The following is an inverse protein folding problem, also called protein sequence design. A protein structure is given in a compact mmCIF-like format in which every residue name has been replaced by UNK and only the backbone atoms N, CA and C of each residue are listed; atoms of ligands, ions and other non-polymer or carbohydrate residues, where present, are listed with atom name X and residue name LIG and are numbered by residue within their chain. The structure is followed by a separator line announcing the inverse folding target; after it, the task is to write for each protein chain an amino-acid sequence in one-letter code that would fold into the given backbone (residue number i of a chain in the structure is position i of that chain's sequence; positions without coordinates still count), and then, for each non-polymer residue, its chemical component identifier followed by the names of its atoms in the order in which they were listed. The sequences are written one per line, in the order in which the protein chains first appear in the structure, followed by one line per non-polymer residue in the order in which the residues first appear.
data_IF_404733635756
#
_entry.id   IF_404733635756
#
_cell.length_a   1.000
_cell.length_b   1.000
_cell.length_c   1.000
_cell.angle_alpha   90.00
_cell.angle_beta   90.00
_cell.angle_gamma   90.00
#
_symmetry.space_group_name_H-M   'P 1'
#
loop_
_entity.id
_entity.type
_entity.pdbx_description
1 polymer ?
#
# COMPACT_ATOMS: atom_id res chain seq x y z
N UNK A 1 6.64 -23.88 -48.57
CA UNK A 1 6.42 -23.27 -47.24
C UNK A 1 6.18 -21.92 -47.69
N UNK A 2 5.02 -21.55 -47.30
CA UNK A 2 4.22 -19.99 -47.68
C UNK A 2 4.97 -18.69 -46.97
N UNK A 3 5.61 -17.43 -47.61
CA UNK A 3 6.61 -16.72 -46.88
C UNK A 3 5.65 -16.12 -45.29
N UNK A 4 4.11 -16.14 -45.10
CA UNK A 4 3.49 -16.18 -44.40
C UNK A 4 4.25 -16.93 -43.29
N UNK A 5 5.15 -17.84 -43.00
CA UNK A 5 5.16 -18.50 -41.82
C UNK A 5 6.17 -18.18 -41.10
N UNK A 6 7.24 -17.50 -42.63
CA UNK A 6 8.21 -17.51 -41.91
C UNK A 6 9.02 -16.01 -40.90
N UNK A 7 7.62 -15.14 -41.62
CA UNK A 7 7.48 -14.06 -40.79
C UNK A 7 7.05 -13.76 -38.54
N UNK A 8 6.43 -15.07 -38.72
CA UNK A 8 6.30 -15.17 -37.47
C UNK A 8 7.00 -15.94 -36.41
N UNK A 9 8.43 -16.31 -37.27
CA UNK A 9 9.43 -17.13 -36.26
C UNK A 9 10.15 -15.87 -35.74
N UNK A 10 10.56 -14.84 -36.32
CA UNK A 10 11.42 -13.85 -36.88
C UNK A 10 11.05 -12.92 -35.23
N UNK A 11 10.29 -12.86 -34.44
CA UNK A 11 9.66 -12.39 -33.59
C UNK A 11 9.85 -12.74 -32.03
N UNK A 12 10.31 -13.71 -31.91
CA UNK A 12 10.70 -14.74 -30.77
C UNK A 12 12.55 -15.01 -30.29
N UNK A 13 12.87 -14.09 -29.65
CA UNK A 13 14.02 -14.50 -29.23
C UNK A 13 13.90 -14.95 -27.81
N UNK A 14 14.68 -15.91 -27.55
CA UNK A 14 15.44 -16.64 -26.30
C UNK A 14 16.44 -16.66 -26.07
N UNK A 15 16.40 -16.15 -24.82
CA UNK A 15 17.45 -15.54 -23.99
C UNK A 15 17.77 -16.92 -22.87
N UNK A 16 18.83 -17.47 -22.77
CA UNK A 16 19.11 -18.61 -21.57
C UNK A 16 19.86 -18.09 -20.73
N UNK A 17 19.57 -17.64 -19.20
CA UNK A 17 20.80 -17.05 -18.70
C UNK A 17 20.28 -17.98 -17.41
N UNK A 18 21.34 -18.96 -16.57
CA UNK A 18 21.73 -19.42 -15.40
C UNK A 18 20.23 -20.16 -15.40
N UNK A 19 19.59 -20.75 -15.99
CA UNK A 19 18.43 -21.86 -16.00
C UNK A 19 16.56 -21.16 -15.85
N UNK A 20 16.96 -20.05 -16.55
CA UNK A 20 15.41 -19.34 -16.93
C UNK A 20 15.20 -19.04 -18.24
N UNK A 21 14.02 -19.31 -18.36
CA UNK A 21 13.39 -18.80 -19.70
C UNK A 21 13.03 -17.15 -20.19
N UNK A 22 13.44 -16.30 -20.33
CA UNK A 22 12.76 -14.75 -20.49
C UNK A 22 12.02 -14.75 -21.48
N UNK A 23 11.11 -15.01 -21.94
CA UNK A 23 10.55 -14.66 -23.07
C UNK A 23 9.81 -13.09 -23.08
N UNK A 24 10.54 -12.41 -24.14
CA UNK A 24 10.40 -11.03 -25.00
C UNK A 24 9.72 -11.20 -25.91
N UNK A 25 8.39 -10.11 -25.67
CA UNK A 25 7.15 -10.20 -27.19
C UNK A 25 7.48 -8.65 -27.28
N UNK A 26 8.06 -8.28 -28.62
CA UNK A 26 8.52 -7.21 -29.48
C UNK A 26 7.46 -6.81 -29.85
N UNK A 27 6.31 -5.89 -29.43
CA UNK A 27 4.99 -5.44 -30.33
C UNK A 27 5.67 -4.28 -31.49
N UNK A 28 5.75 -4.78 -32.28
CA UNK A 28 6.02 -3.59 -33.50
C UNK A 28 4.46 -3.29 -34.28
N UNK A 29 4.19 -2.21 -33.87
CA UNK A 29 2.97 -1.84 -34.61
C UNK A 29 3.61 -0.26 -35.74
N UNK A 30 3.84 -0.93 -36.76
CA UNK A 30 4.48 0.36 -37.64
C UNK A 30 2.71 0.22 -38.20
N UNK A 31 1.98 1.66 -38.07
CA UNK A 31 1.15 2.21 -39.07
C UNK A 31 1.74 3.67 -39.73
N UNK A 32 0.82 3.37 -40.84
CA UNK A 32 1.09 4.22 -41.63
C UNK A 32 0.25 5.42 -41.62
N UNK A 33 0.29 6.87 -41.72
CA UNK A 33 -0.46 7.90 -41.38
C UNK A 33 -1.89 7.87 -41.55
N UNK A 34 -2.44 8.65 -41.57
CA UNK A 34 -3.65 9.37 -41.39
C UNK A 34 -4.20 10.64 -40.49
N UNK A 35 -4.19 11.44 -41.03
CA UNK A 35 -4.58 13.17 -40.52
C UNK A 35 -5.93 13.20 -40.04
N UNK A 36 -5.90 14.05 -38.99
CA UNK A 36 -6.68 15.02 -38.69
C UNK A 36 -7.78 14.19 -37.81
N UNK A 37 -7.96 15.19 -36.61
CA UNK A 37 -8.52 14.97 -35.11
C UNK A 37 -8.20 15.80 -33.89
N UNK A 38 -8.78 16.79 -33.77
CA UNK A 38 -8.53 17.22 -32.35
C UNK A 38 -9.49 17.20 -31.47
N UNK A 39 -8.84 16.23 -30.12
CA UNK A 39 -9.95 16.11 -29.33
C UNK A 39 -9.57 15.45 -28.15
N UNK A 40 -9.21 16.32 -26.75
CA UNK A 40 -8.97 15.86 -25.73
C UNK A 40 -7.55 15.35 -25.05
N UNK A 41 -7.22 15.70 -24.53
CA UNK A 41 -5.86 15.66 -23.23
C UNK A 41 -6.20 14.27 -22.46
N UNK A 42 -6.06 13.09 -22.93
CA UNK A 42 -5.37 11.99 -21.91
C UNK A 42 -4.21 12.48 -21.23
N UNK A 43 -4.73 12.37 -19.69
CA UNK A 43 -3.59 12.61 -18.93
C UNK A 43 -2.50 11.70 -19.00
N UNK A 44 -1.26 11.91 -19.38
CA UNK A 44 0.25 11.06 -19.40
C UNK A 44 0.09 10.32 -17.97
N UNK A 45 -0.48 8.72 -17.87
CA UNK A 45 0.11 8.20 -16.67
C UNK A 45 1.54 8.64 -16.49
N UNK A 46 1.71 8.63 -14.98
CA UNK A 46 3.35 8.66 -14.48
C UNK A 46 3.88 7.70 -14.38
N UNK A 47 5.54 7.85 -15.34
CA UNK A 47 6.25 6.37 -15.33
C UNK A 47 6.37 6.45 -13.66
N UNK A 48 5.86 5.08 -12.93
CA UNK A 48 6.19 4.50 -11.52
C UNK A 48 7.38 4.86 -11.17
N UNK A 49 7.74 5.32 -10.54
CA UNK A 49 9.13 5.12 -9.98
C UNK A 49 9.59 3.66 -9.78
N UNK A 50 10.98 3.04 -9.28
CA UNK A 50 11.00 1.51 -9.25
C UNK A 50 10.04 1.32 -8.35
N UNK A 51 9.08 0.13 -8.20
CA UNK A 51 7.95 -0.25 -7.58
C UNK A 51 6.88 0.32 -7.16
N UNK A 52 6.67 1.43 -8.28
CA UNK A 52 4.51 1.87 -8.05
C UNK A 52 4.18 1.33 -9.22
N UNK A 53 2.91 0.94 -8.67
CA UNK A 53 1.83 0.46 -9.12
C UNK A 53 0.87 1.51 -10.49
N UNK A 54 1.10 0.62 -11.66
CA UNK A 54 0.21 1.16 -12.98
C UNK A 54 -1.24 1.34 -12.70
N UNK A 55 -2.09 0.73 -11.61
CA UNK A 55 -3.25 0.83 -11.49
C UNK A 55 -4.36 2.04 -11.91
N UNK A 56 -5.52 1.52 -11.97
CA UNK A 56 -6.41 2.67 -11.91
C UNK A 56 -6.00 4.53 -11.33
N UNK A 57 -4.93 4.24 -10.62
CA UNK A 57 -5.04 5.59 -9.71
C UNK A 57 -3.24 6.15 -9.19
N UNK A 58 -3.33 7.04 -8.64
CA UNK A 58 -1.67 7.21 -8.94
C UNK A 58 -1.48 6.88 -7.61
N UNK A 59 -0.19 6.41 -7.15
CA UNK A 59 0.56 6.44 -6.11
C UNK A 59 0.72 7.75 -6.07
N UNK A 60 0.22 7.99 -4.40
CA UNK A 60 0.24 9.27 -3.63
C UNK A 60 1.03 9.14 -2.86
N UNK A 61 1.24 7.80 -1.91
CA UNK A 61 2.63 7.51 -0.50
C UNK A 61 3.00 6.41 -1.35
N UNK A 62 4.72 6.48 -0.98
CA UNK A 62 5.45 5.05 -1.11
C UNK A 62 6.62 5.84 -0.01
N UNK A 63 6.40 4.96 0.83
CA UNK A 63 7.62 4.48 2.16
C UNK A 63 8.17 3.12 1.74
N UNK A 64 9.27 3.21 1.58
CA UNK A 64 10.26 1.86 1.31
C UNK A 64 11.52 2.07 2.72
N UNK A 65 11.57 1.26 3.22
CA UNK A 65 12.41 1.06 4.61
C UNK A 65 14.11 1.04 4.27
N UNK A 66 13.84 -0.38 3.56
CA UNK A 66 14.86 -1.28 2.95
C UNK A 66 15.51 -0.23 1.68
N UNK A 67 15.07 1.17 1.28
CA UNK A 67 15.71 1.63 0.41
C UNK A 67 16.31 2.90 1.12
N UNK A 68 17.08 3.08 0.85
CA UNK A 68 17.87 4.52 1.36
C UNK A 68 17.53 5.40 1.10
N UNK A 69 17.01 5.89 -0.17
CA UNK A 69 16.70 7.02 -1.11
C UNK A 69 15.25 7.43 -0.42
N UNK A 70 14.27 6.41 0.38
CA UNK A 70 13.23 6.57 1.07
C UNK A 70 13.29 6.75 3.17
N UNK A 71 14.43 5.99 3.28
CA UNK A 71 15.02 5.98 4.77
C UNK A 71 16.47 6.01 4.43
N UNK A 72 17.44 7.20 5.23
CA UNK A 72 18.98 6.87 5.08
C UNK A 72 19.32 6.10 6.11
N UNK A 73 18.41 5.26 6.88
CA UNK A 73 18.99 5.01 8.17
C UNK A 73 19.35 5.89 9.33
N UNK A 74 19.32 7.02 9.47
CA UNK A 74 19.55 8.21 10.22
C UNK A 74 18.40 8.90 10.27
N UNK A 75 18.33 10.10 11.48
CA UNK A 75 17.20 10.98 11.59
C UNK A 75 15.94 10.77 11.45
N UNK A 76 15.10 11.51 11.07
CA UNK A 76 13.78 11.52 11.71
C UNK A 76 12.78 11.43 10.19
N UNK A 77 13.13 11.67 9.22
CA UNK A 77 12.61 12.25 8.08
C UNK A 77 12.73 10.73 7.32
N UNK A 78 11.12 10.00 7.13
CA UNK A 78 10.78 9.10 5.81
C UNK A 78 10.23 9.84 4.62
N UNK A 79 11.11 9.34 3.62
CA UNK A 79 11.22 10.63 1.95
C UNK A 79 10.24 9.58 1.45
N UNK A 80 9.24 9.97 0.77
CA UNK A 80 7.84 9.88 0.04
C UNK A 80 9.09 9.08 -1.27
N UNK A 81 9.15 8.06 -2.18
CA UNK A 81 9.40 7.79 -3.44
C UNK A 81 8.44 7.93 -4.23
N UNK A 82 7.28 8.32 -4.30
CA UNK A 82 6.26 8.86 -5.19
C UNK A 82 6.48 10.17 -5.35
N UNK A 83 5.99 10.63 -6.54
CA UNK A 83 5.81 12.20 -7.30
C UNK A 83 5.44 13.33 -6.43
N UNK A 84 4.67 12.65 -5.13
CA UNK A 84 4.31 13.68 -4.76
C UNK A 84 4.95 14.59 -3.12
N UNK A 85 6.35 14.32 -3.29
CA UNK A 85 6.73 14.66 -1.64
C UNK A 85 5.93 14.43 -0.61
N UNK A 86 5.20 13.53 0.04
CA UNK A 86 4.54 13.46 1.40
C UNK A 86 5.42 13.02 2.08
N UNK A 87 6.56 13.56 1.99
CA UNK A 87 7.24 13.13 3.11
C UNK A 87 6.60 13.01 5.05
N UNK A 88 7.18 11.49 5.35
CA UNK A 88 7.30 11.35 7.00
C UNK A 88 7.58 11.96 7.74
N UNK A 89 7.33 12.52 8.77
CA UNK A 89 8.65 12.14 10.55
C UNK A 89 8.06 11.21 11.44
N UNK A 90 9.18 10.73 12.05
CA UNK A 90 9.17 9.79 12.59
C UNK A 90 9.26 10.37 14.24
N UNK A 91 7.74 10.16 14.94
CA UNK A 91 7.51 10.72 16.04
C UNK A 91 7.98 9.65 17.35
N UNK A 92 8.25 10.20 18.45
CA UNK A 92 8.37 9.37 19.75
C UNK A 92 9.40 8.42 19.79
N UNK A 93 10.12 8.29 19.15
CA UNK A 93 10.87 7.49 19.46
C UNK A 93 11.22 5.85 18.25
N UNK A 94 10.17 6.20 17.09
CA UNK A 94 10.05 4.85 16.44
C UNK A 94 11.69 4.91 15.72
N UNK A 95 11.78 3.18 16.13
CA UNK A 95 13.39 2.92 15.82
C UNK A 95 13.62 2.34 14.59
N UNK A 96 14.67 2.72 13.57
CA UNK A 96 15.51 2.08 12.44
C UNK A 96 16.04 0.36 12.86
N UNK A 97 15.69 -0.35 12.48
CA UNK A 97 16.72 -1.73 12.56
C UNK A 97 17.00 -2.00 11.27
N UNK A 98 17.70 -1.87 11.08
CA UNK A 98 18.75 -2.51 10.18
C UNK A 98 18.60 -4.52 9.82
N UNK A 99 17.87 -5.01 9.08
CA UNK A 99 17.96 -6.30 9.20
C UNK A 99 18.56 -6.79 7.92
N UNK A 100 19.32 -6.10 6.78
CA UNK A 100 19.74 -6.37 5.90
C UNK A 100 19.22 -6.36 4.46
N UNK A 101 18.16 -7.29 4.53
CA UNK A 101 17.02 -7.07 3.25
C UNK A 101 15.72 -6.79 3.56
N UNK A 102 15.55 -6.87 4.82
CA UNK A 102 13.80 -6.84 5.45
C UNK A 102 14.05 -5.47 6.39
N UNK A 103 15.06 -3.89 5.94
CA UNK A 103 15.13 -2.99 7.07
C UNK A 103 13.29 -2.83 7.02
N UNK A 104 13.71 -2.63 8.34
CA UNK A 104 11.94 -1.91 9.29
C UNK A 104 11.84 -0.67 10.23
N UNK A 105 10.66 -0.24 10.40
CA UNK A 105 10.45 0.76 11.68
C UNK A 105 10.34 0.06 12.46
N UNK A 106 10.69 -0.05 14.10
CA UNK A 106 10.05 -0.55 14.96
C UNK A 106 9.21 0.53 15.62
N UNK A 107 7.66 -0.25 16.56
CA UNK A 107 6.99 0.46 16.96
C UNK A 107 6.66 -0.27 17.86
N UNK A 108 6.68 0.57 19.41
CA UNK A 108 6.18 0.00 20.51
C UNK A 108 4.81 -0.40 21.04
N UNK A 109 4.00 0.25 20.81
CA UNK A 109 2.78 0.13 21.20
C UNK A 109 2.21 1.38 22.12
N UNK A 110 3.05 2.24 22.50
CA UNK A 110 2.75 3.29 23.84
C UNK A 110 2.59 4.32 22.71
N UNK A 111 3.41 5.26 22.20
CA UNK A 111 3.18 6.55 21.81
C UNK A 111 4.17 6.58 20.43
N UNK A 112 5.06 5.58 19.66
CA UNK A 112 5.61 5.75 18.19
C UNK A 112 4.62 5.50 16.91
N UNK A 113 4.67 6.52 16.32
CA UNK A 113 4.00 6.87 15.21
C UNK A 113 4.85 7.81 13.98
N UNK A 114 4.74 7.41 12.63
CA UNK A 114 4.99 8.21 11.33
C UNK A 114 3.36 9.36 11.22
N UNK A 115 4.26 10.50 11.20
CA UNK A 115 3.44 11.57 11.18
C UNK A 115 3.62 12.06 9.41
N UNK A 116 2.51 12.37 8.91
CA UNK A 116 2.29 13.17 7.49
C UNK A 116 1.53 14.03 7.43
N UNK A 117 2.56 15.34 7.71
CA UNK A 117 1.82 16.49 7.66
C UNK A 117 0.68 17.23 6.92
N UNK A 118 0.06 16.61 5.73
CA UNK A 118 -0.51 16.29 4.83
C UNK A 118 -1.93 15.09 4.43
N UNK A 119 -2.78 15.45 4.17
CA UNK A 119 -3.72 14.31 3.79
C UNK A 119 -3.12 13.92 2.79
N UNK A 120 -2.57 12.69 2.30
CA UNK A 120 -1.90 12.55 1.17
C UNK A 120 -3.12 12.24 0.04
N UNK A 121 -4.42 11.69 0.14
CA UNK A 121 -5.33 11.80 -0.83
C UNK A 121 -6.64 12.51 -0.51
N UNK A 122 -7.33 13.09 -1.39
CA UNK A 122 -8.83 13.54 -0.66
C UNK A 122 -9.66 12.70 -1.98
N UNK A 123 -9.21 11.68 -2.35
CA UNK A 123 -9.93 10.52 -3.03
C UNK A 123 -11.43 10.00 -2.24
N UNK A 124 -12.19 10.26 -2.18
CA UNK A 124 -13.48 9.89 -1.71
C UNK A 124 -14.40 8.30 -2.59
N UNK A 125 -13.20 7.78 -3.58
CA UNK A 125 -14.24 6.92 -4.23
C UNK A 125 -13.40 6.10 -4.28
N UNK A 126 -12.08 5.53 -4.50
CA UNK A 126 -11.35 4.50 -4.94
C UNK A 126 -10.06 4.47 -4.46
N UNK A 127 -9.66 3.75 -3.22
CA UNK A 127 -7.82 4.23 -2.57
C UNK A 127 -7.89 2.64 -2.20
N UNK A 128 -6.60 2.78 -2.36
CA UNK A 128 -5.75 1.45 -1.99
C UNK A 128 -4.41 1.84 -1.04
N UNK A 129 -4.75 0.81 0.25
CA UNK A 129 -3.55 1.03 1.15
C UNK A 129 -2.76 -0.33 1.18
N UNK A 130 -1.33 -0.37 1.00
CA UNK A 130 -0.92 -1.81 1.13
C UNK A 130 0.28 -1.45 1.60
N UNK A 131 0.73 -2.61 2.70
CA UNK A 131 1.78 -2.39 3.62
C UNK A 131 2.85 -3.90 3.82
N UNK A 132 3.96 -3.63 4.02
CA UNK A 132 4.50 -5.07 4.98
C UNK A 132 4.54 -4.84 6.56
N UNK A 133 3.64 -5.51 6.99
CA UNK A 133 3.31 -5.38 8.74
C UNK A 133 3.96 -6.48 9.38
N UNK A 134 4.44 -6.23 10.43
CA UNK A 134 4.56 -7.63 11.50
C UNK A 134 4.25 -7.16 13.00
N UNK A 135 3.36 -7.83 13.35
CA UNK A 135 2.61 -7.23 14.54
C UNK A 135 3.14 -8.06 15.61
N UNK A 136 4.31 -7.20 16.53
CA UNK A 136 4.46 -8.60 18.06
C UNK A 136 3.52 -8.94 18.80
N UNK A 137 2.37 -8.40 18.81
CA UNK A 137 1.47 -8.80 19.79
C UNK A 137 0.05 -8.67 19.27
N UNK A 138 -0.76 -9.83 18.13
CA UNK A 138 -1.99 -9.21 17.52
C UNK A 138 -3.28 -9.65 18.46
N UNK A 139 -2.53 -9.81 19.77
CA UNK A 139 -4.10 -10.14 20.52
C UNK A 139 -4.00 -8.81 21.60
N UNK A 140 -3.31 -7.68 21.31
CA UNK A 140 -3.41 -5.78 21.49
C UNK A 140 -4.74 -5.51 21.22
N UNK A 141 -5.36 -4.93 21.69
CA UNK A 141 -7.24 -4.24 21.54
C UNK A 141 -6.24 -2.71 20.47
N UNK A 142 -7.02 -2.88 19.58
CA UNK A 142 -6.83 -1.73 17.94
C UNK A 142 -5.43 -1.05 18.19
N UNK A 143 -4.69 -1.63 17.26
CA UNK A 143 -3.63 -1.56 16.60
C UNK A 143 -3.84 -1.01 15.02
N UNK A 144 -3.67 0.52 14.98
CA UNK A 144 -3.91 0.94 13.74
C UNK A 144 -3.01 0.77 13.28
N UNK A 145 -2.73 -0.16 11.66
CA UNK A 145 -1.11 0.30 10.78
C UNK A 145 -1.41 1.50 9.97
N UNK A 146 -2.03 2.19 9.49
CA UNK A 146 -2.14 3.50 8.30
C UNK A 146 -3.53 3.50 8.56
N UNK A 147 -3.31 5.32 8.86
CA UNK A 147 -4.92 6.19 8.69
C UNK A 147 -4.84 7.33 7.95
N UNK A 148 -5.66 7.35 7.38
CA UNK A 148 -5.61 8.45 5.91
C UNK A 148 -7.05 9.44 6.53
N UNK A 149 -6.39 10.72 6.60
CA UNK A 149 -7.27 11.44 7.31
C UNK A 149 -7.32 12.14 9.39
N UNK A 150 -8.61 12.60 9.66
CA UNK A 150 -8.86 12.51 10.96
C UNK A 150 -9.87 11.44 11.44
N UNK A 151 -9.62 10.81 12.41
CA UNK A 151 -10.65 9.83 12.99
C UNK A 151 -11.28 10.81 13.85
N UNK A 152 -10.72 11.19 14.88
CA UNK A 152 -11.30 12.31 15.60
C UNK A 152 -11.91 13.29 14.90
N UNK A 153 -11.92 14.08 13.78
CA UNK A 153 -12.65 14.61 12.68
C UNK A 153 -14.09 13.86 12.20
N UNK A 154 -14.07 12.47 12.61
CA UNK A 154 -14.97 11.67 11.78
C UNK A 154 -14.63 11.56 10.42
N UNK A 155 -13.22 11.76 9.93
CA UNK A 155 -13.60 11.52 8.51
C UNK A 155 -12.19 10.64 8.13
N UNK A 156 -12.09 10.52 6.94
CA UNK A 156 -11.06 9.16 6.46
C UNK A 156 -11.03 7.97 6.59
N UNK A 157 -10.32 6.75 6.16
CA UNK A 157 -10.12 5.64 6.24
C UNK A 157 -8.78 5.13 6.84
N UNK A 158 -9.01 3.92 7.22
CA UNK A 158 -7.40 3.31 7.72
C UNK A 158 -7.75 1.56 7.67
N UNK A 159 -6.62 1.09 8.06
CA UNK A 159 -6.94 -0.23 8.39
C UNK A 159 -6.48 -0.41 9.50
N UNK A 160 -6.41 -1.50 10.45
CA UNK A 160 -5.67 -1.76 11.60
C UNK A 160 -6.18 -3.10 11.95
N UNK A 161 -5.08 -3.66 13.17
CA UNK A 161 -5.72 -5.46 13.48
C UNK A 161 -6.17 -4.73 14.99
N UNK A 162 -7.45 -5.75 15.23
CA UNK A 162 -8.31 -5.67 16.13
C UNK A 162 -8.73 -3.93 16.05
N UNK A 163 -10.23 -4.08 16.86
CA UNK A 163 -10.94 -2.40 17.50
C UNK A 163 -10.63 -2.62 18.78
N UNK A 164 -11.38 -1.46 19.40
CA UNK A 164 -10.96 -1.73 21.04
C UNK A 164 -11.85 -2.58 21.29
N UNK A 165 -11.48 -3.26 22.73
CA UNK A 165 -11.85 -4.44 23.57
C UNK A 165 -11.99 -5.76 22.21
N UNK A 166 -11.27 -5.41 21.51
CA UNK A 166 -11.41 -6.64 20.89
C UNK A 166 -9.92 -7.53 20.42
N UNK A 167 -9.67 -8.81 20.62
CA UNK A 167 -7.96 -8.96 20.41
C UNK A 167 -7.84 -10.58 19.54
N UNK A 168 -8.92 -10.61 18.97
CA UNK A 168 -9.13 -11.89 17.81
C UNK A 168 -8.00 -11.94 16.84
N UNK A 169 -6.68 -10.90 16.70
CA UNK A 169 -5.57 -10.54 15.43
C UNK A 169 -6.18 -10.67 14.48
N UNK A 170 -7.80 -9.85 14.04
CA UNK A 170 -8.52 -9.67 12.57
C UNK A 170 -7.91 -8.52 11.97
N UNK A 171 -8.04 -8.40 11.30
CA UNK A 171 -7.80 -7.34 10.30
C UNK A 171 -9.17 -6.56 9.79
N UNK A 172 -9.22 -5.31 10.67
CA UNK A 172 -10.45 -3.93 10.56
C UNK A 172 -10.32 -3.12 9.43
N UNK A 173 -11.04 -3.03 8.80
CA UNK A 173 -11.31 -1.92 8.14
C UNK A 173 -11.76 -0.53 8.97
N UNK A 174 -11.35 0.32 9.15
CA UNK A 174 -11.53 1.97 9.70
C UNK A 174 -12.18 2.85 8.61
N UNK A 175 -13.30 3.63 8.70
CA UNK A 175 -14.29 4.67 8.16
C UNK A 175 -14.18 5.73 9.31
N UNK A 176 -14.00 7.17 9.44
CA UNK A 176 -14.05 7.89 10.58
C UNK A 176 -15.01 8.59 10.91
N UNK A 177 -16.11 8.00 9.82
CA UNK A 177 -17.41 8.13 10.11
C UNK A 177 -18.41 7.10 11.66
N UNK A 178 -16.80 6.59 12.25
CA UNK A 178 -17.23 5.58 13.43
C UNK A 178 -17.50 3.65 12.89
N UNK A 179 -17.21 3.72 11.80
CA UNK A 179 -17.82 2.60 10.91
C UNK A 179 -16.34 1.65 11.21
N UNK A 180 -16.40 0.51 11.52
CA UNK A 180 -15.62 -0.83 11.71
C UNK A 180 -15.98 -1.77 10.69
N UNK A 181 -15.22 -2.64 9.83
CA UNK A 181 -15.56 -3.93 9.09
C UNK A 181 -14.66 -4.95 9.57
N UNK A 182 -14.92 -5.78 10.42
CA UNK A 182 -14.28 -6.59 10.44
C UNK A 182 -13.88 -8.09 9.49
N UNK A 183 -12.70 -7.59 8.84
CA UNK A 183 -12.67 -9.26 7.70
C UNK A 183 -12.56 -10.61 7.97
N UNK A 184 -12.60 -11.11 9.37
CA UNK A 184 -12.56 -12.04 10.22
C UNK A 184 -11.29 -12.56 10.04
N UNK A 185 -10.16 -12.14 9.22
CA UNK A 185 -9.14 -12.66 9.04
C UNK A 185 -7.56 -12.01 9.73
N UNK A 186 -7.58 -13.09 10.71
CA UNK A 186 -6.24 -12.89 11.54
C UNK A 186 -5.23 -13.36 11.02
N UNK A 187 -4.27 -11.55 11.09
CA UNK A 187 -3.02 -11.84 11.36
C UNK A 187 -2.15 -13.26 12.37
N UNK A 188 -1.10 -13.46 11.82
CA UNK A 188 -0.03 -14.29 12.73
C UNK A 188 0.51 -13.51 13.37
N UNK A 189 1.21 -13.88 14.76
CA UNK A 189 1.99 -12.65 15.82
C UNK A 189 3.26 -13.34 15.32
N UNK A 190 4.22 -12.25 15.02
CA UNK A 190 5.81 -12.43 14.92
C UNK A 190 6.11 -12.44 13.36
N UNK A 191 5.18 -12.20 12.49
CA UNK A 191 5.17 -13.42 10.72
C UNK A 191 4.87 -11.87 10.21
N UNK A 192 5.85 -11.48 8.97
CA UNK A 192 5.73 -10.76 8.13
C UNK A 192 4.40 -10.96 6.93
N UNK A 193 3.75 -9.98 7.18
CA UNK A 193 2.54 -9.93 6.25
C UNK A 193 2.03 -9.35 5.55
N UNK A 194 2.40 -9.10 4.09
CA UNK A 194 1.64 -8.22 3.10
C UNK A 194 0.08 -8.10 3.39
N UNK A 195 -0.13 -6.67 3.15
CA UNK A 195 -1.88 -6.39 3.71
C UNK A 195 -1.77 -5.97 2.19
N UNK A 196 -3.26 -5.72 1.44
CA UNK A 196 -3.58 -4.83 0.84
C UNK A 196 -4.85 -5.09 0.60
N UNK A 197 -5.27 -3.38 0.77
CA UNK A 197 -6.65 -3.19 0.99
C UNK A 197 -7.26 -2.14 -0.07
N UNK A 198 -8.50 -2.93 -0.85
CA UNK A 198 -9.12 -1.78 -1.82
C UNK A 198 -10.16 -1.38 -1.45
N UNK A 199 -10.40 0.12 -1.17
CA UNK A 199 -11.63 0.58 -0.73
C UNK A 199 -12.47 0.87 -1.97
N UNK A 200 -13.96 0.29 -2.06
CA UNK A 200 -14.47 1.32 -3.36
C UNK A 200 -15.44 1.63 -2.32
N UNK A 201 -15.67 3.25 -2.23
CA UNK A 201 -17.12 3.56 -1.42
C UNK A 201 -18.44 2.81 -1.71
N UNK A 202 -19.38 2.97 -1.22
CA UNK A 202 -20.16 2.69 -0.96
C UNK A 202 -20.45 1.16 -1.84
N UNK A 203 -19.46 0.21 -1.91
CA UNK A 203 -19.44 -1.10 -2.78
C UNK A 203 -19.03 -1.58 -2.31
N UNK A 204 -17.66 -1.92 -2.01
CA UNK A 204 -16.74 -3.20 -1.48
C UNK A 204 -15.33 -2.91 -0.98
N UNK A 205 -15.46 -3.44 0.07
CA UNK A 205 -13.42 -3.52 0.69
C UNK A 205 -13.57 -5.10 0.34
N UNK A 206 -11.84 -4.64 -0.30
CA UNK A 206 -11.29 -6.49 -0.39
C UNK A 206 -9.76 -6.40 -0.23
N UNK A 207 -9.96 -7.26 1.06
CA UNK A 207 -8.57 -7.13 1.60
C UNK A 207 -8.16 -8.79 1.08
N UNK A 208 -6.22 -8.55 0.32
CA UNK A 208 -5.38 -9.42 0.20
C UNK A 208 -4.88 -9.17 1.21
N UNK A 209 -4.07 -10.58 1.70
CA UNK A 209 -3.17 -10.78 2.25
C UNK A 209 -2.10 -12.00 1.78
N UNK A 210 -0.82 -11.55 1.62
CA UNK A 210 -0.02 -12.46 1.12
C UNK A 210 -0.26 -12.71 -0.19
N UNK A 211 -0.61 -11.65 -1.23
CA UNK A 211 -1.42 -11.96 -2.08
C UNK A 211 -2.28 -12.30 -2.47
N UNK A 212 -3.23 -13.36 -1.89
CA UNK A 212 -4.34 -13.33 -2.13
C UNK A 212 -5.30 -12.82 -1.43
N UNK A 213 -6.53 -12.75 -2.22
CA UNK A 213 -7.97 -12.35 -1.76
C UNK A 213 -7.99 -13.24 -0.83
N UNK A 214 -8.45 -12.60 0.35
CA UNK A 214 -9.05 -12.97 1.50
C UNK A 214 -10.49 -12.47 1.92
N UNK A 215 -10.70 -11.48 1.97
CA UNK A 215 -11.84 -11.39 2.41
C UNK A 215 -12.56 -9.95 1.54
N UNK A 216 -13.61 -10.16 1.08
CA UNK A 216 -14.65 -9.47 0.35
C UNK A 216 -16.21 -8.90 0.93
N UNK A 217 -16.58 -7.93 1.39
CA UNK A 217 -17.13 -6.98 1.90
C UNK A 217 -17.71 -5.77 2.33
N UNK A 218 -18.69 -5.48 2.21
CA UNK A 218 -19.61 -4.35 2.55
C UNK A 218 -18.15 -2.97 2.87
N UNK A 219 -18.35 -1.62 2.03
CA UNK A 219 -17.96 -0.42 2.21
C UNK A 219 -18.82 0.45 2.56
N UNK A 220 -18.58 1.36 3.22
CA UNK A 220 -19.15 2.70 3.63
C UNK A 220 -18.51 3.77 2.64
N UNK A 221 -19.75 4.76 2.59
CA UNK A 221 -18.87 6.54 2.17
C UNK A 221 -17.75 6.57 2.62
N UNK A 222 -16.34 6.90 1.76
CA UNK A 222 -15.53 7.43 2.54
C UNK A 222 -15.49 9.05 2.99
N UNK A 223 -15.61 9.68 3.88
CA UNK A 223 -15.76 11.21 4.26
C UNK A 223 -14.03 11.73 4.01
N UNK A 224 -14.36 12.84 3.00
CA UNK A 224 -13.09 13.23 2.65
C UNK A 224 -12.15 13.54 3.61
N UNK A 225 -10.96 13.01 3.74
CA UNK A 225 -9.92 13.20 4.60
C UNK A 225 -9.23 14.42 4.93
N UNK A 226 -9.17 14.73 5.85
CA UNK A 226 -8.51 16.10 6.04
C UNK A 226 -7.54 16.53 6.83
N UNK A 227 -6.49 17.13 7.34
CA UNK A 227 -5.39 17.54 7.91
C UNK A 227 -3.98 16.66 7.47
N UNK A 228 -4.23 15.01 8.17
CA UNK A 228 -2.97 14.41 7.93
C UNK A 228 -3.01 12.68 7.54
N UNK A 229 -1.86 12.36 7.74
CA UNK A 229 -1.81 10.63 6.98
C UNK A 229 -1.19 10.31 8.77
N UNK A 230 -1.58 8.95 9.07
CA UNK A 230 -0.79 8.46 10.11
C UNK A 230 0.00 6.73 9.92
N UNK A 231 1.34 6.63 10.14
CA UNK A 231 1.54 5.18 10.11
C UNK A 231 1.95 4.74 11.60
N UNK A 232 1.33 3.61 12.40
CA UNK A 232 1.32 3.23 13.55
C UNK A 232 0.36 3.68 14.52
N UNK A 233 -0.43 4.81 13.83
CA UNK A 233 -1.43 4.88 14.92
C UNK A 233 -2.42 5.73 14.32
N UNK A 234 -3.65 6.51 14.71
CA UNK A 234 -4.88 7.48 14.43
C UNK A 234 -4.73 8.49 15.53
N UNK A 235 -5.32 9.79 15.13
CA UNK A 235 -5.66 10.89 15.41
C UNK A 235 -6.67 10.65 17.43
N UNK A 236 -7.08 10.00 17.15
CA UNK A 236 -8.33 9.34 18.23
C UNK A 236 -7.54 9.32 19.44
N UNK A 237 -7.83 10.71 19.90
CA UNK A 237 -7.52 10.77 21.55
C UNK A 237 -8.41 10.34 22.98
N UNK A 238 -9.58 10.69 22.54
CA UNK A 238 -10.46 10.91 23.62
C UNK A 238 -10.48 9.50 23.87
N UNK A 239 -10.52 8.10 24.47
CA UNK A 239 -10.27 7.13 24.97
C UNK A 239 -8.94 6.43 25.54
N UNK A 240 -9.15 5.87 26.71
CA UNK A 240 -8.51 5.51 27.49
C UNK A 240 -7.69 4.17 26.81
N UNK A 241 -7.68 4.07 25.26
CA UNK A 241 -6.87 3.14 25.08
C UNK A 241 -6.12 3.42 23.33
N UNK A 242 -4.94 4.38 23.49
CA UNK A 242 -4.63 4.64 21.92
C UNK A 242 -4.03 3.21 21.24
N UNK A 243 -4.24 4.03 19.91
CA UNK A 243 -4.58 2.82 19.20
C UNK A 243 -3.17 2.39 18.26
N UNK A 244 -2.28 2.72 19.27
CA UNK A 244 -0.73 2.51 18.65
C UNK A 244 -0.21 0.92 18.49
N UNK A 245 0.48 0.76 17.22
CA UNK A 245 0.76 -0.61 16.46
C UNK A 245 2.09 -1.05 17.41
N UNK A 246 2.02 -1.89 18.17
CA UNK A 246 3.14 -2.59 18.55
C UNK A 246 4.06 -3.79 17.49
N UNK A 247 4.77 -3.57 16.80
CA UNK A 247 4.98 -4.21 15.84
C UNK A 247 6.41 -3.48 15.00
N UNK A 248 5.88 -4.09 13.72
CA UNK A 248 7.33 -3.83 12.22
C UNK A 248 6.82 -2.86 11.43
N UNK A 249 6.84 -2.23 10.22
CA UNK A 249 6.50 -1.85 9.37
C UNK A 249 7.95 -1.76 8.19
N UNK A 250 7.41 -2.07 7.21
CA UNK A 250 9.23 -2.00 6.25
C UNK A 250 8.47 -1.24 5.32
N UNK A 251 7.50 -1.53 4.75
CA UNK A 251 6.50 -0.56 3.47
C UNK A 251 5.22 -0.10 3.67
N UNK A 252 4.61 0.95 3.11
CA UNK A 252 3.72 1.65 3.07
C UNK A 252 3.30 2.08 1.83
N UNK A 253 2.48 1.89 1.21
CA UNK A 253 2.05 2.41 -0.22
C UNK A 253 0.63 2.91 -0.36
N UNK A 254 0.05 4.18 -0.66
CA UNK A 254 -1.26 4.77 -0.93
C UNK A 254 -1.33 5.06 -1.97
N UNK A 255 -2.58 4.53 -2.76
CA UNK A 255 -2.98 4.65 -4.00
C UNK A 255 -4.28 5.42 -4.17
N UNK A 256 -4.42 6.60 -4.80
CA UNK A 256 -5.76 7.44 -4.98
C UNK A 256 -6.54 6.86 -5.84
N UNK A 257 -6.35 5.44 -6.06
CA UNK A 257 -7.10 4.31 -6.83
C UNK A 257 -7.06 2.76 -6.47
N UNK A 258 -7.44 2.13 -6.88
CA UNK A 258 -7.83 0.30 -6.39
C UNK A 258 -6.51 -0.05 -7.55
N UNK A 259 -5.79 -1.15 -6.60
CA UNK A 259 -4.86 -2.14 -7.74
C UNK A 259 -5.63 -3.32 -8.39
N UNK A 260 -5.38 -3.48 -9.07
CA UNK A 260 -5.88 -5.10 -9.31
C UNK A 260 -5.57 -6.61 -8.70
N UNK A 261 -5.55 -7.21 -9.03
CA UNK A 261 -5.50 -8.74 -8.20
C UNK A 261 -3.83 -8.91 -8.60
N UNK A 262 -3.79 -8.49 -9.83
CA UNK A 262 -2.25 -8.95 -10.52
C UNK A 262 -1.33 -7.67 -10.00
N UNK A 263 -1.41 -6.22 -10.28
CA UNK A 263 -0.62 -5.95 -8.85
C UNK A 263 -0.60 -5.85 -8.44
N UNK A 264 -1.43 -6.29 -7.06
CA UNK A 264 -1.10 -7.21 -5.81
C UNK A 264 -0.27 -8.16 -5.59
N UNK A 265 -0.70 -9.12 -6.24
CA UNK A 265 0.26 -10.12 -6.65
C UNK A 265 1.80 -10.04 -7.06
N UNK A 266 1.83 -9.76 -7.91
CA UNK A 266 3.29 -8.92 -8.63
C UNK A 266 4.10 -8.11 -7.86
N UNK A 267 3.58 -7.27 -6.84
CA UNK A 267 4.33 -6.67 -5.55
C UNK A 267 4.91 -7.79 -4.28
N UNK A 268 3.80 -8.36 -4.01
CA UNK A 268 4.18 -9.31 -3.26
C UNK A 268 4.87 -10.49 -3.66
N UNK A 269 4.66 -10.65 -4.49
CA UNK A 269 5.83 -11.82 -5.19
C UNK A 269 7.26 -11.21 -5.66
N UNK A 270 7.60 -9.74 -5.96
CA UNK A 270 8.60 -9.09 -5.91
C UNK A 270 9.33 -8.47 -4.41
N UNK A 271 8.53 -8.40 -3.37
CA UNK A 271 9.03 -8.24 -2.18
C UNK A 271 9.20 -9.30 -0.99
N UNK A 272 7.92 -10.62 -1.01
CA UNK A 272 8.93 -11.31 -0.38
C UNK A 272 9.54 -12.11 0.26
N UNK A 273 10.48 -11.99 -0.54
CA UNK A 273 11.73 -12.83 -0.28
C UNK A 273 13.03 -11.80 0.96
N UNK A 274 12.34 -10.69 1.05
CA UNK A 274 12.97 -9.65 1.83
C UNK A 274 12.71 -10.01 3.16
N UNK A 275 11.61 -10.79 3.47
CA UNK A 275 10.72 -10.85 4.62
C UNK A 275 10.50 -12.47 5.04
#
# INVERSE_FOLDING_TARGET
MNNATIKSWINRAYFFDSGHVNVFVASSTGGTGGTGGTGGTGGTGGTGGPGGFSGTGSTVLYFSVPNSSSYPGTGFTIYDLSNYGNNGYLYNGVAYVNNGNGDYLLFDGTNNYVGINTTVTTNTSNVNITAWVNSSIVSQSGQMIVYVGSEQNLNGYGISINKEYVTSGNVYIRYGNVRWYNSGIALSSNSWNHISLNIKSDTSNDLFVNGILRYSGPASSIYTPTLHTEIGRSDFTTYAYPRYLNGKVSQVIISSGILTTSEIVAHYNSTKNNY
#
